data_IF_953494345405
#
_entry.id   IF_953494345405
#
_cell.length_a   1.000
_cell.length_b   1.000
_cell.length_c   1.000
_cell.angle_alpha   90.00
_cell.angle_beta   90.00
_cell.angle_gamma   90.00
#
_symmetry.space_group_name_H-M   'P 1'
#
loop_
_entity.id
_entity.type
_entity.pdbx_description
1 polymer ?
#
# COMPACT_ATOMS: atom_id res chain seq x y z
N UNK A 1 28.76 2.16 5.19
CA UNK A 1 27.88 2.16 6.56
C UNK A 1 27.05 2.76 5.69
N UNK A 2 25.68 2.46 5.30
CA UNK A 2 24.44 3.31 4.62
C UNK A 2 24.03 3.86 5.52
N UNK A 3 24.05 5.28 5.80
CA UNK A 3 23.43 5.34 6.37
C UNK A 3 22.28 6.70 5.42
N UNK A 4 21.19 6.87 6.06
CA UNK A 4 20.09 7.15 5.35
C UNK A 4 19.73 8.82 5.91
N UNK A 5 20.36 9.11 6.78
CA UNK A 5 19.91 10.77 7.49
C UNK A 5 19.25 11.60 6.64
N UNK A 6 20.59 11.77 5.35
CA UNK A 6 20.13 12.98 5.02
C UNK A 6 18.96 12.76 3.85
N UNK A 7 18.30 11.70 3.17
CA UNK A 7 17.30 11.27 2.47
C UNK A 7 15.92 11.33 3.57
N UNK A 8 16.21 10.80 4.42
CA UNK A 8 15.25 11.15 5.62
C UNK A 8 15.09 12.45 5.95
N UNK A 9 15.83 13.44 5.95
CA UNK A 9 15.86 14.78 6.25
C UNK A 9 14.99 15.72 4.90
N UNK A 10 15.65 14.85 3.89
CA UNK A 10 14.41 15.42 3.18
C UNK A 10 13.13 15.43 2.48
N UNK A 11 12.63 14.50 3.16
CA UNK A 11 11.23 13.82 3.17
C UNK A 11 10.63 14.43 4.14
N UNK A 12 11.31 14.26 5.45
CA UNK A 12 10.43 15.07 6.15
C UNK A 12 10.45 16.45 6.31
N UNK A 13 11.38 17.29 5.76
CA UNK A 13 10.97 18.79 4.97
C UNK A 13 10.22 18.88 5.22
N UNK A 14 9.80 18.23 3.58
CA UNK A 14 8.36 18.35 2.61
C UNK A 14 7.43 17.72 3.29
N UNK A 15 7.59 16.66 3.94
CA UNK A 15 6.16 16.57 4.66
C UNK A 15 5.43 17.63 5.85
N UNK A 16 6.57 18.14 6.07
CA UNK A 16 6.33 18.98 7.25
C UNK A 16 6.00 20.21 6.80
N UNK A 17 6.72 20.93 6.12
CA UNK A 17 6.28 21.95 5.14
C UNK A 17 5.01 22.03 3.94
N UNK A 18 4.55 21.01 3.74
CA UNK A 18 3.71 20.93 3.23
C UNK A 18 2.02 20.38 3.48
N UNK A 19 1.91 19.67 4.88
CA UNK A 19 1.27 19.26 5.78
C UNK A 19 1.09 20.70 7.04
N UNK A 20 1.50 21.33 6.95
CA UNK A 20 1.61 22.74 7.51
C UNK A 20 0.96 24.18 6.69
N UNK A 21 1.38 24.22 5.44
CA UNK A 21 1.02 25.32 4.91
C UNK A 21 -0.66 25.15 4.46
N UNK A 22 -0.92 26.80 4.21
CA UNK A 22 -2.12 26.89 3.81
C UNK A 22 -2.47 25.81 2.46
N UNK A 23 -3.67 25.58 2.41
CA UNK A 23 -4.01 24.59 0.93
C UNK A 23 -3.46 25.30 -0.34
N UNK A 24 -3.81 26.55 -0.28
CA UNK A 24 -3.19 27.45 -1.52
C UNK A 24 -1.45 27.35 -2.07
N UNK A 25 -0.71 27.50 -0.66
CA UNK A 25 0.52 27.55 -0.95
C UNK A 25 1.46 26.25 -0.94
N UNK A 26 0.06 25.10 -0.98
CA UNK A 26 0.57 23.12 -1.07
C UNK A 26 1.45 22.81 -2.23
N UNK A 27 1.21 23.58 -3.16
CA UNK A 27 1.59 23.31 -4.45
C UNK A 27 3.32 24.39 -4.91
N UNK A 28 3.23 25.31 -4.02
CA UNK A 28 4.73 25.65 -3.80
C UNK A 28 5.33 25.14 -3.09
N UNK A 29 4.99 24.43 -2.19
CA UNK A 29 5.88 23.59 -1.34
C UNK A 29 6.20 22.20 -2.05
N UNK A 30 5.11 21.77 -2.48
CA UNK A 30 5.49 20.57 -3.52
C UNK A 30 6.79 20.73 -4.58
N UNK A 31 6.58 22.16 -5.26
CA UNK A 31 7.83 22.08 -6.26
C UNK A 31 8.86 22.25 -5.71
N UNK A 32 9.09 22.89 -4.41
CA UNK A 32 10.11 23.12 -3.78
C UNK A 32 11.14 22.22 -3.14
N UNK A 33 10.63 20.97 -2.98
CA UNK A 33 11.27 20.11 -2.67
C UNK A 33 11.21 18.88 -3.90
N UNK A 34 10.45 19.06 -5.13
CA UNK A 34 10.67 17.57 -6.18
C UNK A 34 11.35 18.18 -7.01
N UNK A 35 12.33 17.03 -8.08
CA UNK A 35 13.10 17.67 -8.94
C UNK A 35 12.46 17.97 -10.17
N UNK A 36 13.29 18.55 -11.49
CA UNK A 36 12.31 20.04 -12.14
C UNK A 36 11.58 18.26 -13.28
N UNK A 37 12.38 17.38 -13.41
CA UNK A 37 11.59 15.68 -13.91
C UNK A 37 10.83 14.68 -13.09
N UNK A 38 9.97 15.42 -12.14
CA UNK A 38 9.44 14.87 -11.03
C UNK A 38 7.82 13.87 -11.76
N UNK A 39 7.91 12.90 -11.31
CA UNK A 39 6.67 12.40 -11.67
C UNK A 39 5.71 11.97 -10.59
N UNK A 40 4.40 11.42 -10.14
CA UNK A 40 3.62 11.07 -9.08
C UNK A 40 3.06 9.82 -9.67
N UNK A 41 2.78 8.75 -9.08
CA UNK A 41 1.86 7.78 -8.95
C UNK A 41 0.69 7.52 -7.79
N UNK A 42 -0.50 7.38 -7.82
CA UNK A 42 -1.63 7.42 -7.26
C UNK A 42 -2.49 5.83 -7.74
N UNK A 43 -3.06 5.62 -7.15
CA UNK A 43 -3.95 4.38 -7.27
C UNK A 43 -5.11 5.30 -7.90
N UNK A 44 -6.22 4.17 -8.89
CA UNK A 44 -7.12 4.80 -9.44
C UNK A 44 -8.01 5.70 -8.67
N UNK A 45 -8.31 6.71 -8.83
CA UNK A 45 -8.47 7.05 -10.45
C UNK A 45 -7.36 8.24 -11.07
N UNK A 46 -6.41 8.29 -9.76
CA UNK A 46 -5.53 8.96 -10.03
C UNK A 46 -4.58 8.77 -11.29
N UNK A 47 -4.15 7.62 -10.94
CA UNK A 47 -2.67 7.14 -11.89
C UNK A 47 -1.88 8.05 -12.09
N UNK A 48 -0.82 7.47 -13.24
CA UNK A 48 0.35 8.81 -13.46
C UNK A 48 0.05 10.24 -13.32
N UNK A 49 0.81 11.06 -12.75
CA UNK A 49 1.03 12.48 -13.17
C UNK A 49 1.46 12.92 -13.46
N UNK A 50 2.31 13.74 -14.24
CA UNK A 50 3.66 13.75 -14.94
C UNK A 50 4.18 15.38 -14.55
N UNK A 51 3.75 15.79 -13.00
CA UNK A 51 4.55 16.91 -12.43
C UNK A 51 3.79 17.63 -11.20
N UNK A 52 4.46 18.05 -9.89
CA UNK A 52 3.47 18.43 -8.56
C UNK A 52 2.50 18.80 -9.19
N UNK A 53 2.16 20.01 -10.70
CA UNK A 53 1.15 20.53 -10.30
C UNK A 53 0.00 19.87 -10.95
N UNK A 54 0.42 18.69 -11.65
CA UNK A 54 -0.57 17.81 -12.18
C UNK A 54 -0.99 16.26 -10.99
N UNK A 55 -0.28 16.43 -10.11
CA UNK A 55 -0.63 15.44 -8.64
C UNK A 55 -1.24 16.78 -8.22
N UNK A 56 -0.91 17.91 -8.00
CA UNK A 56 -2.14 18.59 -6.89
C UNK A 56 -3.00 18.98 -7.43
N UNK A 57 -3.47 18.87 -8.67
CA UNK A 57 -4.93 19.05 -9.74
C UNK A 57 -5.57 17.61 -9.19
N UNK A 58 -4.69 16.75 -9.29
CA UNK A 58 -5.46 14.98 -9.39
C UNK A 58 -5.93 14.62 -8.32
N UNK A 59 -4.94 14.89 -7.24
CA UNK A 59 -5.25 14.31 -5.67
C UNK A 59 -5.49 14.96 -4.36
N UNK A 60 -4.57 16.11 -4.38
CA UNK A 60 -4.51 16.67 -3.32
C UNK A 60 -5.29 17.99 -2.71
N UNK A 61 -5.45 18.76 -3.88
CA UNK A 61 -6.40 19.77 -4.22
C UNK A 61 -7.67 19.38 -4.23
N UNK A 62 -8.59 18.64 -4.85
CA UNK A 62 -9.39 17.59 -4.44
C UNK A 62 -9.71 16.97 -2.71
N UNK A 63 -8.45 16.55 -2.64
CA UNK A 63 -8.98 15.71 -0.86
C UNK A 63 -8.69 17.03 0.22
N UNK A 64 -7.86 17.83 -0.27
CA UNK A 64 -7.76 18.97 0.50
C UNK A 64 -8.82 19.97 0.95
N UNK A 65 -10.04 19.97 -0.47
CA UNK A 65 -11.37 20.46 -0.19
C UNK A 65 -12.09 19.64 0.41
N UNK A 66 -12.24 18.53 0.14
CA UNK A 66 -13.46 17.42 0.88
C UNK A 66 -12.76 17.04 2.56
N UNK A 67 -11.82 17.47 2.77
CA UNK A 67 -11.32 16.66 4.02
C UNK A 67 -10.77 18.39 4.64
N UNK A 68 -11.59 18.72 5.93
CA UNK A 68 -11.42 20.24 6.52
C UNK A 68 -10.17 19.69 7.68
N UNK A 69 -9.43 20.24 8.21
CA UNK A 69 -8.23 20.00 9.22
C UNK A 69 -7.51 19.00 8.76
N UNK A 70 -6.71 18.45 7.74
CA UNK A 70 -6.30 17.82 7.11
C UNK A 70 -5.10 17.13 7.98
N UNK A 71 -5.18 15.98 9.08
CA UNK A 71 -3.43 16.06 9.43
C UNK A 71 -3.02 14.72 8.88
N UNK A 72 -1.65 14.66 8.76
CA UNK A 72 -0.89 13.11 8.99
C UNK A 72 -0.43 12.36 9.97
N UNK A 73 -1.21 11.47 10.08
CA UNK A 73 -1.26 10.63 11.66
C UNK A 73 -0.05 9.29 11.15
N UNK A 74 1.43 9.55 10.88
CA UNK A 74 2.14 8.59 10.43
C UNK A 74 2.71 7.31 11.27
N UNK A 75 2.78 6.21 11.37
CA UNK A 75 2.49 4.84 12.17
C UNK A 75 3.72 4.23 11.54
N UNK A 76 4.11 4.44 10.22
CA UNK A 76 6.09 3.89 9.67
C UNK A 76 6.34 4.66 8.74
N UNK A 77 8.37 5.11 9.06
CA UNK A 77 8.75 6.04 8.53
C UNK A 77 10.31 5.09 8.66
N UNK A 78 10.94 5.12 7.05
CA UNK A 78 12.01 4.50 7.22
C UNK A 78 12.61 4.53 5.72
N UNK A 79 13.59 4.42 5.75
CA UNK A 79 14.33 4.12 4.28
C UNK A 79 15.32 3.47 3.83
N UNK A 80 15.86 3.17 2.57
CA UNK A 80 16.82 2.34 2.10
C UNK A 80 16.94 2.17 0.86
N UNK A 81 18.12 1.92 0.34
CA UNK A 81 18.78 1.18 -1.17
C UNK A 81 17.55 0.37 -1.65
N UNK A 82 16.85 0.72 -3.05
CA UNK A 82 16.29 -0.56 -3.74
C UNK A 82 16.79 -1.59 -4.24
N UNK A 83 16.82 -2.65 -3.73
CA UNK A 83 17.22 -4.37 -4.46
C UNK A 83 17.07 -4.07 -5.69
N UNK A 84 15.82 -3.92 -6.14
CA UNK A 84 15.17 -3.80 -7.40
C UNK A 84 15.87 -3.20 -8.37
N UNK A 85 16.90 -2.16 -8.33
CA UNK A 85 17.77 -1.48 -9.55
C UNK A 85 18.83 -1.64 -9.10
N UNK A 86 19.40 -2.46 -8.43
CA UNK A 86 20.68 -3.16 -7.89
C UNK A 86 20.98 -2.58 -6.85
N UNK A 87 20.61 -1.96 -5.51
CA UNK A 87 20.60 -1.17 -4.98
C UNK A 87 21.74 0.51 -4.91
N UNK A 88 20.96 1.33 -6.04
CA UNK A 88 21.38 2.39 -6.51
C UNK A 88 20.29 3.15 -6.79
N UNK A 89 19.11 3.53 -6.32
CA UNK A 89 18.22 4.68 -5.55
C UNK A 89 17.83 4.62 -4.50
N UNK A 90 17.71 5.75 -3.31
CA UNK A 90 17.37 5.35 -2.01
C UNK A 90 15.91 6.00 -2.34
N UNK A 91 15.53 5.67 -1.49
CA UNK A 91 13.78 5.42 -1.36
C UNK A 91 13.80 5.73 0.34
N UNK A 92 11.99 6.63 0.55
CA UNK A 92 11.58 6.65 1.65
C UNK A 92 10.47 6.51 1.72
N UNK A 93 9.95 5.33 2.72
CA UNK A 93 8.85 5.15 3.01
C UNK A 93 7.83 5.84 4.31
N UNK A 94 6.62 6.20 3.95
CA UNK A 94 5.85 6.78 5.00
C UNK A 94 4.42 5.49 4.66
N UNK A 95 3.76 5.32 5.70
CA UNK A 95 2.65 5.09 6.01
C UNK A 95 1.95 5.59 7.25
N UNK A 96 0.85 5.46 7.29
CA UNK A 96 -0.31 5.48 8.10
C UNK A 96 -1.72 6.12 7.77
N UNK A 97 -2.37 7.53 8.30
CA UNK A 97 -3.54 7.64 8.04
C UNK A 97 -3.06 9.34 7.96
N UNK A 98 -4.07 10.01 6.62
CA UNK A 98 -4.99 11.11 6.71
C UNK A 98 -6.05 11.59 7.52
N UNK A 99 -6.47 11.70 8.36
CA UNK A 99 -7.17 12.00 9.13
C UNK A 99 -8.05 13.37 9.30
N UNK A 100 -8.98 13.76 8.70
CA UNK A 100 -9.64 15.00 8.62
C UNK A 100 -11.19 15.05 8.79
N UNK A 101 -11.85 15.82 8.76
CA UNK A 101 -13.51 15.88 9.00
C UNK A 101 -14.05 15.93 7.25
N UNK A 102 -14.79 14.66 7.05
CA UNK A 102 -15.07 14.83 5.71
C UNK A 102 -16.17 15.08 5.60
N UNK A 103 -16.21 17.03 4.94
CA UNK A 103 -17.19 18.29 5.02
C UNK A 103 -17.81 18.54 3.32
N UNK A 104 -17.05 17.98 2.36
CA UNK A 104 -17.34 18.46 1.06
C UNK A 104 -16.70 17.12 0.19
N UNK A 105 -17.97 16.76 -1.00
CA UNK A 105 -17.59 15.24 -1.62
C UNK A 105 -16.07 14.97 -2.28
N UNK A 106 -15.83 13.86 -2.31
CA UNK A 106 -14.72 13.57 -2.85
C UNK A 106 -15.14 12.45 -3.60
N UNK A 107 -14.49 12.34 -4.89
CA UNK A 107 -15.19 11.70 -5.70
C UNK A 107 -16.06 10.84 -5.64
N UNK A 108 -16.62 11.84 -5.39
CA UNK A 108 -18.17 12.07 -5.43
C UNK A 108 -19.06 10.82 -4.16
N UNK A 109 -18.12 10.68 -3.28
CA UNK A 109 -18.36 10.11 -2.22
C UNK A 109 -18.98 11.53 -1.25
N UNK A 110 -20.55 10.80 -0.49
CA UNK A 110 -21.18 11.97 0.16
C UNK A 110 -20.43 12.39 1.49
N UNK A 111 -20.16 13.72 1.34
CA UNK A 111 -19.61 14.16 2.86
C UNK A 111 -20.19 13.60 4.38
N UNK A 112 -19.83 12.99 5.39
CA UNK A 112 -20.43 12.45 6.55
C UNK A 112 -20.69 13.91 7.07
N UNK A 113 -19.77 14.70 7.22
CA UNK A 113 -19.55 15.70 8.26
C UNK A 113 -18.57 15.77 9.84
N UNK A 114 -18.24 14.21 10.06
CA UNK A 114 -17.74 13.15 10.92
C UNK A 114 -15.90 13.04 10.67
N UNK A 115 -15.44 12.69 11.57
CA UNK A 115 -14.43 12.30 11.45
C UNK A 115 -13.88 11.35 10.34
N UNK A 116 -12.81 11.25 9.74
CA UNK A 116 -12.63 10.15 8.65
C UNK A 116 -11.30 9.62 8.51
N UNK A 117 -10.60 8.89 8.35
CA UNK A 117 -9.48 8.14 7.78
C UNK A 117 -9.19 7.99 6.86
N UNK A 118 -8.22 7.82 5.93
CA UNK A 118 -7.71 7.61 4.76
C UNK A 118 -5.95 7.30 5.35
N UNK A 119 -6.60 5.36 4.89
CA UNK A 119 -5.37 4.74 4.80
C UNK A 119 -4.31 5.17 3.99
N UNK A 120 -2.84 5.74 4.17
CA UNK A 120 -1.58 5.89 2.77
C UNK A 120 -0.73 4.85 3.02
N UNK A 121 -0.11 4.32 1.88
CA UNK A 121 1.37 4.27 1.82
C UNK A 121 2.04 4.98 0.99
N UNK A 122 2.88 5.86 1.37
CA UNK A 122 3.96 6.91 -0.01
C UNK A 122 5.06 6.71 0.17
N UNK A 123 5.69 6.37 -1.11
CA UNK A 123 6.88 6.33 -1.48
C UNK A 123 7.94 7.40 -1.87
N UNK A 124 8.78 8.03 -1.51
CA UNK A 124 9.77 9.25 -2.14
C UNK A 124 10.80 8.46 -2.66
N UNK A 125 11.36 8.43 -4.06
CA UNK A 125 12.68 8.42 -4.89
C UNK A 125 13.55 9.55 -4.17
N UNK A 126 14.56 9.58 -3.81
CA UNK A 126 15.36 10.79 -3.03
C UNK A 126 16.12 10.63 -4.09
N UNK A 127 16.71 11.55 -5.23
CA UNK A 127 18.22 12.13 -6.19
C UNK A 127 18.15 13.33 -5.72
N UNK A 128 19.30 13.60 -5.89
CA UNK A 128 20.15 14.56 -5.73
C UNK A 128 19.41 15.71 -5.08
N UNK A 129 19.14 15.28 -3.63
CA UNK A 129 18.83 16.09 -2.35
C UNK A 129 17.26 16.48 -2.63
N UNK A 130 16.55 15.95 -3.69
CA UNK A 130 15.09 16.29 -4.07
C UNK A 130 14.28 15.00 -4.35
N UNK A 131 12.71 15.23 -4.18
CA UNK A 131 12.05 14.00 -4.69
C UNK A 131 12.14 14.11 -5.66
N UNK A 132 12.29 12.93 -6.53
CA UNK A 132 12.43 13.07 -8.07
C UNK A 132 11.21 11.48 -8.35
N UNK A 133 10.39 11.16 -7.32
CA UNK A 133 9.07 10.54 -7.95
C UNK A 133 8.78 10.23 -6.92
N UNK A 134 7.03 9.96 -6.64
CA UNK A 134 6.49 9.45 -5.33
C UNK A 134 5.35 8.42 -5.74
N UNK A 135 5.30 7.08 -5.44
CA UNK A 135 4.12 6.50 -5.68
C UNK A 135 2.92 6.66 -4.15
N UNK A 136 2.11 7.37 -4.20
CA UNK A 136 1.10 6.98 -2.96
C UNK A 136 -0.23 5.82 -3.45
N UNK A 137 0.03 5.13 -2.65
CA UNK A 137 -1.36 4.00 -2.60
C UNK A 137 -2.15 4.36 -1.40
N UNK A 138 -3.49 4.48 -1.49
CA UNK A 138 -4.31 4.62 -0.09
C UNK A 138 -5.64 4.10 -0.67
N UNK A 139 -6.12 3.86 0.85
CA UNK A 139 -7.46 2.78 0.50
C UNK A 139 -9.17 3.57 0.31
N UNK A 140 -9.41 4.10 -1.15
CA UNK A 140 -10.07 5.03 -1.59
C UNK A 140 -11.77 4.10 -0.47
N UNK A 141 -11.86 2.43 -0.97
CA UNK A 141 -13.52 2.58 -0.29
C UNK A 141 -13.48 2.30 1.11
N UNK A 142 -12.39 2.07 1.65
CA UNK A 142 -12.04 2.67 3.37
C UNK A 142 -13.30 3.84 3.17
N UNK A 143 -13.11 4.81 2.45
CA UNK A 143 -13.94 6.03 2.71
C UNK A 143 -15.34 6.16 2.51
N UNK A 144 -15.39 5.09 1.36
CA UNK A 144 -16.93 5.13 0.94
C UNK A 144 -17.47 4.33 2.32
N UNK A 145 -16.84 3.49 2.46
CA UNK A 145 -17.43 2.64 3.80
C UNK A 145 -17.80 3.57 5.36
N UNK A 146 -16.99 4.01 5.21
CA UNK A 146 -17.32 5.29 6.73
C UNK A 146 -18.09 6.16 6.30
N UNK A 147 -18.46 7.04 4.80
CA UNK A 147 -19.52 7.69 4.25
C UNK A 147 -20.88 6.84 4.50
N UNK A 148 -20.75 5.51 4.61
CA UNK A 148 -22.13 4.27 4.48
C UNK A 148 -22.68 3.69 2.98
N UNK A 149 -21.05 4.04 2.12
CA UNK A 149 -21.15 3.96 0.40
C UNK A 149 -20.52 2.67 0.49
N UNK A 150 -21.09 1.36 0.92
CA UNK A 150 -19.85 0.03 0.36
C UNK A 150 -20.60 -0.44 -0.48
N UNK A 151 -19.90 -0.12 -1.54
CA UNK A 151 -19.63 -1.31 -3.08
C UNK A 151 -19.79 -2.59 -2.82
N UNK A 152 -19.03 -3.09 -2.15
CA UNK A 152 -18.88 -4.73 -1.96
C UNK A 152 -19.50 -5.11 -0.65
N UNK A 153 -19.73 -6.71 -1.08
CA UNK A 153 -20.20 -7.87 0.10
C UNK A 153 -19.29 -7.62 0.68
N UNK A 154 -19.79 -8.48 1.94
CA UNK A 154 -18.66 -8.11 3.36
C UNK A 154 -17.97 -8.86 3.27
N UNK A 155 -16.69 -8.71 3.98
CA UNK A 155 -15.47 -8.51 3.50
C UNK A 155 -14.99 -9.82 4.51
N UNK A 156 -14.45 -10.61 4.36
CA UNK A 156 -13.57 -11.66 5.42
C UNK A 156 -13.23 -11.47 6.21
N UNK A 157 -12.05 -10.93 6.51
CA UNK A 157 -11.12 -10.51 7.33
C UNK A 157 -12.28 -9.14 8.33
N UNK A 158 -11.36 -8.92 9.25
CA UNK A 158 -12.32 -7.65 10.16
C UNK A 158 -11.84 -6.02 9.43
N UNK A 159 -12.99 -5.28 9.64
CA UNK A 159 -12.82 -3.75 9.55
C UNK A 159 -12.50 -3.03 10.55
N UNK A 160 -11.63 -2.49 10.71
CA UNK A 160 -11.33 -1.53 11.78
C UNK A 160 -10.51 -0.17 11.37
N UNK A 161 -9.75 0.54 12.10
CA UNK A 161 -8.79 1.61 12.05
C UNK A 161 -7.66 0.74 12.26
N UNK A 162 -6.59 0.64 11.14
CA UNK A 162 -5.44 0.34 10.92
C UNK A 162 -4.71 0.37 12.23
N UNK A 163 -4.09 0.03 13.37
CA UNK A 163 -2.72 0.72 14.11
C UNK A 163 -1.68 0.56 13.47
N UNK A 164 -0.84 1.02 13.67
CA UNK A 164 0.62 1.25 13.61
C UNK A 164 1.32 -0.50 14.55
N UNK A 165 2.68 -0.39 14.70
CA UNK A 165 3.35 -1.53 14.50
C UNK A 165 2.95 -1.55 16.19
N UNK A 166 2.91 -3.15 16.41
CA UNK A 166 2.43 -3.17 17.85
C UNK A 166 4.07 -2.43 19.29
N UNK A 167 5.16 -2.81 18.45
CA UNK A 167 6.08 -2.30 19.18
C UNK A 167 5.96 -0.17 19.01
N UNK A 168 5.38 0.53 18.52
CA UNK A 168 5.25 1.36 18.65
C UNK A 168 7.02 2.48 18.47
N UNK A 169 7.81 1.46 17.03
CA UNK A 169 8.75 1.68 16.63
C UNK A 169 8.93 2.60 15.53
N UNK A 170 7.88 2.30 14.46
CA UNK A 170 7.65 2.17 13.28
C UNK A 170 8.69 3.72 12.78
N UNK A 171 8.39 4.63 13.66
CA UNK A 171 9.01 6.01 12.95
C UNK A 171 10.87 5.75 12.76
N UNK A 172 11.12 5.03 12.19
CA UNK A 172 12.84 5.29 12.15
C UNK A 172 13.51 6.87 11.71
N UNK A 173 13.62 7.28 12.48
CA UNK A 173 14.34 8.83 12.22
C UNK A 173 15.63 8.72 12.56
N UNK A 174 16.62 8.26 13.49
CA UNK A 174 17.78 7.91 13.69
C UNK A 174 18.53 7.18 11.93
N UNK A 175 20.11 6.75 11.89
CA UNK A 175 20.43 6.05 11.67
C UNK A 175 20.04 4.74 12.47
N UNK A 176 19.94 3.39 11.54
CA UNK A 176 19.74 2.19 11.47
C UNK A 176 21.31 1.54 11.72
N UNK A 177 21.28 0.16 12.31
CA UNK A 177 22.82 -0.51 12.36
C UNK A 177 21.95 -1.27 10.91
N UNK A 178 23.06 -1.35 10.06
CA UNK A 178 22.90 -1.84 8.41
C UNK A 178 22.72 -3.37 8.24
N UNK A 179 23.50 -4.42 9.14
CA UNK A 179 23.20 -5.56 9.28
C UNK A 179 21.59 -6.00 9.76
N UNK A 180 20.71 -5.23 11.04
CA UNK A 180 19.05 -5.42 10.87
C UNK A 180 18.58 -5.05 9.86
N UNK A 181 18.63 -4.26 8.53
CA UNK A 181 18.23 -3.79 7.29
C UNK A 181 18.22 -5.06 6.71
N UNK A 182 19.70 -5.36 6.64
CA UNK A 182 19.83 -6.50 5.33
C UNK A 182 19.36 -8.31 5.95
N UNK A 183 19.31 -8.45 7.25
CA UNK A 183 18.51 -9.49 7.37
C UNK A 183 16.98 -9.33 7.51
N UNK A 184 16.05 -8.05 7.98
CA UNK A 184 14.86 -7.80 7.08
C UNK A 184 14.64 -8.05 6.20
N UNK A 185 15.57 -7.71 4.91
CA UNK A 185 15.07 -7.59 3.74
C UNK A 185 15.67 -9.06 3.13
N UNK A 186 16.34 -9.82 3.66
CA UNK A 186 16.14 -11.06 3.29
C UNK A 186 15.36 -12.14 3.82
N UNK A 187 14.35 -11.95 5.20
CA UNK A 187 13.85 -12.73 5.55
C UNK A 187 12.28 -12.91 4.43
N UNK A 188 12.00 -11.23 3.83
CA UNK A 188 11.13 -11.03 3.10
C UNK A 188 11.47 -11.87 1.46
N UNK A 189 12.42 -11.26 0.92
CA UNK A 189 13.34 -12.22 0.56
C UNK A 189 13.00 -13.51 0.23
N UNK A 190 12.86 -14.36 1.28
CA UNK A 190 12.49 -16.00 1.38
C UNK A 190 11.50 -16.23 1.77
N UNK A 191 10.63 -15.28 1.92
CA UNK A 191 8.82 -14.93 2.19
C UNK A 191 8.65 -15.36 0.45
N UNK A 192 8.92 -14.02 0.02
CA UNK A 192 8.43 -14.22 -1.67
C UNK A 192 8.75 -15.48 -2.48
N UNK A 193 10.07 -15.88 -2.13
CA UNK A 193 10.42 -17.10 -2.79
C UNK A 193 9.58 -18.62 -2.10
N UNK A 194 9.15 -18.79 -1.09
CA UNK A 194 8.12 -19.74 -0.30
C UNK A 194 6.91 -19.35 -1.53
N UNK A 195 6.17 -18.20 -1.73
CA UNK A 195 5.26 -17.89 -2.04
C UNK A 195 5.04 -18.35 -3.54
N UNK A 196 6.54 -17.85 -4.20
CA UNK A 196 6.81 -18.17 -5.79
C UNK A 196 6.76 -19.54 -6.01
N UNK A 197 7.51 -20.39 -4.65
CA UNK A 197 7.30 -21.69 -5.34
C UNK A 197 5.71 -22.36 -5.01
N UNK A 198 5.14 -22.36 -4.47
CA UNK A 198 3.79 -22.39 -3.62
C UNK A 198 2.82 -22.26 -5.06
N UNK A 199 3.14 -21.20 -5.81
CA UNK A 199 2.36 -20.83 -7.25
C UNK A 199 2.66 -21.61 -8.10
N UNK A 200 4.26 -22.22 -8.38
CA UNK A 200 4.82 -23.16 -8.94
C UNK A 200 3.82 -24.24 -9.10
N UNK A 201 3.93 -25.38 -7.82
CA UNK A 201 3.07 -26.15 -7.10
C UNK A 201 1.42 -26.35 -7.65
N UNK A 202 0.80 -25.36 -7.62
CA UNK A 202 -0.72 -24.72 -7.90
C UNK A 202 -0.74 -25.01 -9.18
N UNK A 203 0.41 -24.70 -10.07
CA UNK A 203 0.43 -24.45 -11.55
C UNK A 203 0.92 -25.91 -12.29
N UNK A 204 1.14 -26.68 -11.46
CA UNK A 204 1.64 -27.76 -11.54
C UNK A 204 3.03 -27.86 -12.35
N UNK A 205 3.86 -27.47 -12.18
CA UNK A 205 5.21 -26.91 -12.35
C UNK A 205 5.87 -27.39 -11.41
N UNK A 206 5.87 -27.74 -10.32
CA UNK A 206 6.78 -28.47 -9.16
C UNK A 206 5.77 -29.26 -8.28
N UNK A 207 6.14 -30.76 -8.15
CA UNK A 207 6.09 -31.65 -6.77
C UNK A 207 6.15 -31.51 -5.40
N UNK A 208 7.02 -30.76 -5.17
CA UNK A 208 7.58 -30.35 -3.95
C UNK A 208 6.35 -29.29 -3.07
N UNK A 209 5.20 -29.93 -2.62
CA UNK A 209 3.93 -29.61 -2.00
C UNK A 209 4.20 -29.23 -0.52
N UNK A 210 4.61 -27.92 -0.05
CA UNK A 210 4.53 -27.39 1.43
C UNK A 210 3.02 -27.25 1.44
N UNK A 211 1.76 -27.90 2.59
CA UNK A 211 0.60 -26.81 3.12
C UNK A 211 0.24 -25.49 3.32
N UNK A 212 -0.61 -25.27 2.82
CA UNK A 212 -0.42 -23.47 3.85
C UNK A 212 0.16 -23.33 4.90
N UNK A 213 -0.13 -23.95 5.76
CA UNK A 213 0.16 -23.73 7.15
C UNK A 213 1.95 -23.72 6.98
N UNK A 214 2.36 -25.09 6.48
CA UNK A 214 3.96 -25.32 6.85
C UNK A 214 4.63 -23.70 6.22
N UNK A 215 3.87 -23.40 4.56
CA UNK A 215 4.39 -22.53 3.74
C UNK A 215 4.50 -21.14 4.82
N UNK A 216 3.65 -21.14 5.22
CA UNK A 216 3.17 -19.99 6.29
C UNK A 216 4.45 -19.77 7.26
N UNK A 217 4.65 -20.68 7.92
CA UNK A 217 5.12 -20.97 9.64
C UNK A 217 6.70 -20.78 9.21
N UNK A 218 7.07 -20.88 7.71
CA UNK A 218 8.57 -20.82 7.21
C UNK A 218 9.12 -19.34 7.56
N UNK A 219 8.43 -18.35 7.70
CA UNK A 219 8.70 -16.98 7.73
C UNK A 219 7.94 -16.13 8.60
N UNK A 220 6.66 -16.61 9.10
CA UNK A 220 5.50 -15.89 9.38
C UNK A 220 5.48 -16.38 11.56
N UNK A 221 5.42 -15.80 12.14
CA UNK A 221 5.17 -15.95 13.72
C UNK A 221 3.46 -16.55 13.21
N UNK A 222 3.27 -17.59 14.23
CA UNK A 222 2.08 -18.02 14.17
C UNK A 222 0.68 -17.38 14.28
N UNK A 223 0.81 -16.29 15.25
CA UNK A 223 0.05 -14.82 16.03
C UNK A 223 0.20 -13.82 14.80
N UNK A 224 0.94 -13.78 13.50
CA UNK A 224 0.76 -13.12 12.71
C UNK A 224 -0.34 -11.94 12.13
N UNK A 225 -0.23 -10.79 11.86
CA UNK A 225 -1.45 -9.84 11.58
C UNK A 225 -1.12 -9.65 10.24
N UNK A 226 -2.07 -9.53 9.22
CA UNK A 226 -2.18 -9.26 8.23
C UNK A 226 -3.11 -7.96 7.68
N UNK A 227 -3.13 -6.64 7.48
CA UNK A 227 -3.65 -5.45 7.74
C UNK A 227 -4.05 -5.39 6.15
N UNK A 228 -4.97 -5.79 5.85
CA UNK A 228 -5.37 -5.53 4.12
C UNK A 228 -7.00 -4.41 4.03
N UNK A 229 -6.66 -4.09 2.88
CA UNK A 229 -7.51 -3.41 2.15
C UNK A 229 -9.08 -3.95 2.62
N UNK A 230 -9.95 -2.07 2.68
CA UNK A 230 -11.37 -2.38 2.58
C UNK A 230 -11.79 -3.75 1.62
N UNK A 231 -12.64 -4.29 1.85
CA UNK A 231 -13.01 -5.18 0.72
C UNK A 231 -12.40 -6.48 1.20
N UNK A 232 -11.48 -7.00 1.66
CA UNK A 232 -10.56 -8.09 2.18
C UNK A 232 -10.77 -7.67 4.15
N UNK A 233 -10.01 -6.90 4.44
CA UNK A 233 -9.67 -6.94 5.71
C UNK A 233 -8.69 -7.14 6.56
N UNK A 234 -8.81 -6.87 7.83
CA UNK A 234 -7.39 -7.36 8.51
C UNK A 234 -8.01 -8.98 9.05
N UNK A 235 -6.58 -9.84 9.39
CA UNK A 235 -6.63 -10.93 9.77
C UNK A 235 -5.73 -11.28 10.62
N UNK A 236 -6.01 -12.10 11.66
CA UNK A 236 -4.91 -12.31 13.18
C UNK A 236 -4.83 -13.99 12.78
N UNK A 237 -3.48 -14.57 12.78
CA UNK A 237 -2.89 -15.72 12.92
C UNK A 237 -2.67 -16.57 11.65
N UNK A 238 -1.89 -17.13 11.74
CA UNK A 238 -1.70 -17.74 10.02
C UNK A 238 -2.96 -18.54 9.76
N UNK A 239 -3.71 -19.66 10.66
CA UNK A 239 -4.79 -20.06 10.22
C UNK A 239 -5.89 -19.02 9.66
N UNK A 240 -6.22 -17.96 10.73
CA UNK A 240 -7.16 -17.13 9.63
C UNK A 240 -6.87 -16.36 8.56
N UNK A 241 -5.52 -15.90 8.70
CA UNK A 241 -5.02 -15.40 7.09
C UNK A 241 -4.97 -16.16 5.98
N UNK A 242 -5.09 -17.61 6.31
CA UNK A 242 -5.03 -18.69 5.47
C UNK A 242 -6.83 -18.67 4.82
N UNK A 243 -7.63 -18.97 5.96
CA UNK A 243 -9.11 -18.76 5.45
C UNK A 243 -9.20 -17.63 5.12
N UNK A 244 -9.08 -16.07 5.25
CA UNK A 244 -9.84 -15.46 5.16
C UNK A 244 -9.27 -14.52 3.86
N UNK A 245 -7.78 -14.69 3.90
CA UNK A 245 -7.28 -13.82 2.86
C UNK A 245 -6.66 -15.26 1.48
N UNK A 246 -5.44 -15.89 2.16
CA UNK A 246 -4.83 -16.57 1.13
C UNK A 246 -5.70 -17.75 0.44
N UNK A 247 -6.83 -18.41 0.68
CA UNK A 247 -7.36 -19.75 0.21
C UNK A 247 -8.49 -18.68 -0.51
N UNK A 248 -8.99 -17.38 -0.45
CA UNK A 248 -9.91 -17.16 -1.32
C UNK A 248 -8.65 -16.52 -2.49
N UNK A 249 -7.67 -15.77 -1.76
CA UNK A 249 -7.07 -15.53 -3.07
C UNK A 249 -6.37 -16.45 -4.04
N UNK A 250 -6.02 -17.67 -3.26
CA UNK A 250 -5.57 -18.87 -4.55
C UNK A 250 -6.66 -19.80 -5.07
N UNK A 251 -7.80 -19.65 -4.25
CA UNK A 251 -9.08 -20.93 -5.11
C UNK A 251 -9.84 -19.83 -6.19
N UNK A 252 -9.67 -18.68 -5.99
CA UNK A 252 -11.03 -18.40 -6.28
C UNK A 252 -10.24 -16.92 -7.75
N UNK A 253 -9.07 -16.82 -8.17
CA UNK A 253 -8.00 -16.50 -8.96
C UNK A 253 -7.19 -17.55 -9.39
N UNK A 254 -6.89 -17.35 -10.96
CA UNK A 254 -6.20 -18.03 -11.55
C UNK A 254 -4.84 -17.11 -12.29
N UNK A 255 -4.19 -17.89 -13.40
CA UNK A 255 -3.47 -17.27 -13.70
C UNK A 255 -2.54 -16.20 -13.17
N UNK A 256 -1.78 -16.58 -12.02
CA UNK A 256 -0.81 -15.46 -11.16
C UNK A 256 0.31 -15.78 -11.79
N UNK A 257 0.50 -14.37 -12.46
CA UNK A 257 1.55 -13.88 -12.89
C UNK A 257 2.00 -12.65 -12.15
N UNK A 258 3.58 -12.87 -11.51
CA UNK A 258 4.16 -11.93 -11.07
C UNK A 258 5.06 -10.79 -11.78
N UNK A 259 4.54 -9.70 -12.03
CA UNK A 259 4.98 -8.82 -13.00
C UNK A 259 6.53 -7.94 -12.26
N UNK A 260 6.89 -8.19 -10.94
CA UNK A 260 8.14 -8.04 -10.11
C UNK A 260 7.86 -6.20 -9.22
N UNK A 261 8.35 -5.53 -8.48
CA UNK A 261 8.43 -4.54 -7.87
C UNK A 261 9.25 -3.78 -8.71
N UNK A 262 8.54 -2.01 -8.47
CA UNK A 262 9.04 -0.93 -8.67
C UNK A 262 10.44 -0.76 -7.69
N UNK A 263 9.92 -1.22 -6.46
CA UNK A 263 10.89 -0.37 -5.16
C UNK A 263 10.64 -1.58 -4.31
N UNK A 264 11.83 -2.18 -3.75
CA UNK A 264 12.32 -2.98 -2.61
C UNK A 264 13.07 -2.60 -1.96
N UNK A 265 13.02 -2.53 -0.23
CA UNK A 265 14.29 -1.65 0.59
C UNK A 265 13.39 -2.01 2.42
N UNK A 266 14.83 -2.12 2.96
CA UNK A 266 14.73 -1.96 4.03
C UNK A 266 15.80 -1.59 5.23
N UNK A 267 15.02 -0.89 6.12
CA UNK A 267 15.69 -0.75 7.36
C UNK A 267 14.98 -0.87 8.88
N UNK A 268 16.26 -1.01 10.01
CA UNK A 268 16.18 -1.90 10.64
C UNK A 268 14.71 -3.14 10.81
N UNK A 269 13.62 -3.00 11.33
CA UNK A 269 13.26 -4.34 11.24
C UNK A 269 12.06 -4.19 10.61
N UNK A 270 11.77 -2.86 9.79
CA UNK A 270 10.85 -2.67 8.59
C UNK A 270 11.56 -2.64 7.04
N UNK A 271 10.48 -3.54 6.41
CA UNK A 271 10.78 -3.53 4.71
C UNK A 271 9.51 -2.93 3.95
N UNK A 272 9.90 -2.67 2.84
CA UNK A 272 8.62 -2.20 1.85
C UNK A 272 8.73 -2.24 0.37
N UNK A 273 7.55 -2.80 -0.41
CA UNK A 273 8.16 -2.77 -1.46
C UNK A 273 6.30 -2.32 -2.16
N UNK A 274 6.34 -1.84 -3.26
CA UNK A 274 5.33 -1.99 -4.49
C UNK A 274 5.21 -2.39 -5.95
N UNK A 275 4.70 -2.51 -6.01
CA UNK A 275 4.59 -2.87 -7.87
C UNK A 275 3.39 -2.65 -8.48
N UNK A 276 3.65 -2.01 -9.85
CA UNK A 276 2.64 -0.90 -10.44
C UNK A 276 3.17 -1.48 -12.18
N UNK A 277 2.24 -2.50 -12.43
CA UNK A 277 1.12 -3.67 -11.72
C UNK A 277 2.07 -4.44 -11.28
N UNK A 278 2.08 -5.00 -9.77
CA UNK A 278 2.64 -5.95 -9.14
C UNK A 278 2.21 -7.37 -9.61
N UNK A 279 0.76 -7.81 -9.75
CA UNK A 279 0.68 -8.94 -10.11
C UNK A 279 -0.66 -9.22 -11.33
N UNK A 280 -0.83 -10.08 -12.38
CA UNK A 280 -1.83 -10.22 -12.67
C UNK A 280 -2.68 -11.58 -12.43
N UNK A 281 -3.56 -11.57 -12.53
CA UNK A 281 -4.68 -12.54 -12.04
C UNK A 281 -5.46 -12.90 -13.02
N UNK A 282 -6.20 -13.58 -13.13
CA UNK A 282 -7.85 -14.14 -13.83
C UNK A 282 -8.72 -14.08 -13.00
N UNK A 283 -9.96 -13.63 -12.58
CA UNK A 283 -10.47 -14.00 -11.50
C UNK A 283 -11.79 -15.04 -12.75
N UNK A 284 -12.34 -16.08 -11.59
CA UNK A 284 -12.91 -17.22 -12.13
C UNK A 284 -14.04 -17.60 -11.31
N UNK A 285 -14.46 -16.27 -10.73
CA UNK A 285 -16.02 -16.07 -9.22
C UNK A 285 -15.45 -16.20 -8.16
N UNK A 286 -16.64 -15.93 -7.39
CA UNK A 286 -16.58 -15.89 -6.01
C UNK A 286 -15.50 -14.70 -5.14
N UNK A 287 -14.06 -14.20 -5.96
CA UNK A 287 -13.59 -13.42 -5.31
C UNK A 287 -14.29 -12.19 -5.15
N UNK A 288 -14.10 -11.46 -4.17
CA UNK A 288 -15.16 -10.44 -3.71
C UNK A 288 -16.56 -10.45 -4.12
N UNK A 289 -16.86 -11.61 -3.80
CA UNK A 289 -18.35 -11.65 -4.50
C UNK A 289 -18.49 -11.66 -6.06
N UNK A 290 -17.65 -11.31 -6.89
CA UNK A 290 -18.02 -11.21 -7.91
C UNK A 290 -17.65 -12.32 -8.98
N UNK A 291 -18.59 -12.07 -10.25
CA UNK A 291 -18.91 -13.25 -11.34
C UNK A 291 -17.21 -13.36 -11.42
N UNK A 292 -17.19 -14.58 -12.10
CA UNK A 292 -15.90 -14.96 -13.28
C UNK A 292 -15.83 -13.87 -14.42
N UNK A 293 -14.94 -13.26 -14.86
CA UNK A 293 -14.30 -11.94 -15.98
C UNK A 293 -14.05 -12.90 -16.83
N UNK A 294 -13.41 -14.06 -17.00
CA UNK A 294 -12.31 -15.01 -17.84
C UNK A 294 -11.39 -14.15 -18.59
N UNK A 295 -10.98 -12.86 -18.11
CA UNK A 295 -10.08 -12.10 -18.53
C UNK A 295 -8.64 -11.41 -16.89
N UNK A 296 -7.75 -11.34 -17.71
CA UNK A 296 -6.68 -11.08 -16.52
C UNK A 296 -7.01 -9.26 -16.34
N UNK A 297 -6.89 -9.26 -15.24
CA UNK A 297 -6.47 -8.02 -14.29
C UNK A 297 -5.25 -7.77 -13.45
N UNK A 298 -5.08 -6.36 -13.17
CA UNK A 298 -3.76 -6.17 -12.99
C UNK A 298 -3.91 -5.81 -11.67
N UNK A 299 -3.31 -6.14 -10.83
CA UNK A 299 -2.90 -5.98 -9.31
C UNK A 299 -1.93 -4.55 -9.16
N UNK A 300 -2.45 -3.46 -8.68
CA UNK A 300 -1.41 -2.66 -8.45
C UNK A 300 -1.06 -2.51 -6.76
N UNK A 301 0.02 -3.35 -6.00
CA UNK A 301 0.09 -3.33 -4.20
C UNK A 301 0.75 -2.87 -3.93
N UNK A 302 0.52 -2.15 -2.76
CA UNK A 302 1.92 -2.12 -1.50
C UNK A 302 1.80 -2.76 -0.72
N UNK A 303 3.16 -3.05 -0.13
CA UNK A 303 3.78 -4.37 1.41
C UNK A 303 4.09 -3.30 2.51
N UNK A 304 4.31 -3.08 3.64
CA UNK A 304 4.45 -2.84 4.45
C UNK A 304 4.86 -4.03 5.68
N UNK A 305 6.54 -4.49 5.79
CA UNK A 305 6.34 -5.53 7.13
C UNK A 305 7.02 -5.05 7.95
N UNK A 306 7.00 -5.89 9.09
CA UNK A 306 7.42 -5.62 10.35
C UNK A 306 8.14 -6.71 10.75
N UNK A 307 9.23 -7.02 11.01
CA UNK A 307 10.14 -8.66 11.73
C UNK A 307 10.10 -8.22 12.59
N UNK A 308 10.00 -9.43 13.51
CA UNK A 308 10.36 -9.93 14.79
C UNK A 308 11.57 -11.33 14.98
N UNK A 309 12.70 -10.97 15.55
CA UNK A 309 13.57 -11.94 15.46
C UNK A 309 13.63 -12.70 13.97
N UNK A 310 13.37 -13.87 14.01
CA UNK A 310 14.12 -14.51 12.65
C UNK A 310 13.23 -14.64 11.98
N UNK A 311 11.33 -14.04 11.92
CA UNK A 311 10.12 -14.16 11.35
C UNK A 311 9.44 -12.54 11.31
N UNK A 312 8.77 -12.42 10.02
CA UNK A 312 7.77 -11.49 10.08
C UNK A 312 6.45 -11.52 11.06
N UNK A 313 5.84 -10.39 11.68
CA UNK A 313 4.85 -10.65 12.74
C UNK A 313 3.93 -10.04 11.90
N UNK A 314 4.20 -8.85 11.26
CA UNK A 314 3.04 -7.59 10.74
C UNK A 314 3.06 -6.94 9.31
N UNK A 315 2.46 -6.95 8.85
CA UNK A 315 2.51 -6.66 7.28
C UNK A 315 0.69 -5.99 6.83
N UNK A 316 1.52 -5.05 6.48
CA UNK A 316 0.63 -3.76 6.02
C UNK A 316 0.20 -3.53 4.19
N UNK A 317 -0.70 -3.95 3.95
CA UNK A 317 -1.14 -4.15 2.09
C UNK A 317 -2.27 -2.79 2.13
N UNK A 318 -1.71 -2.45 1.48
CA UNK A 318 -2.77 -1.79 0.46
C UNK A 318 -3.24 -2.28 -1.34
N UNK A 319 -4.46 -2.87 -1.71
CA UNK A 319 -4.43 -2.97 -3.17
C UNK A 319 -5.34 -2.32 -3.88
N UNK A 320 -5.07 -1.30 -5.25
CA UNK A 320 -5.90 -0.23 -5.93
C UNK A 320 -7.08 -1.21 -6.17
N UNK A 321 -7.70 -1.23 -5.01
CA UNK A 321 -8.97 -2.13 -5.49
C UNK A 321 -10.05 -1.26 -6.61
N UNK A 322 -10.01 -0.46 -6.37
CA UNK A 322 -10.97 0.43 -7.42
C UNK A 322 -10.06 -0.07 -9.09
N UNK A 323 -9.09 -0.05 -8.95
CA UNK A 323 -8.42 -0.14 -10.28
C UNK A 323 -9.05 -1.73 -10.79
N UNK A 324 -8.85 -2.90 -9.60
CA UNK A 324 -9.20 -4.17 -9.83
C UNK A 324 -10.33 -4.69 -10.76
N UNK A 325 -11.40 -3.53 -9.27
CA UNK A 325 -12.47 -3.75 -10.10
C UNK A 325 -12.64 -3.17 -11.34
N UNK A 326 -11.92 -2.00 -11.44
CA UNK A 326 -12.43 -1.70 -12.89
C UNK A 326 -12.47 -2.04 -14.38
N UNK A 327 -10.83 -3.12 -13.93
CA UNK A 327 -10.59 -4.18 -14.37
C UNK A 327 -11.37 -5.06 -15.44
N UNK A 328 -12.28 -5.18 -14.23
CA UNK A 328 -13.32 -6.70 -14.45
C UNK A 328 -14.59 -6.14 -14.73
N UNK A 329 -15.08 -4.75 -15.18
CA UNK A 329 -15.98 -3.81 -15.69
C UNK A 329 -16.71 -3.34 -14.48
N UNK A 330 -16.47 -3.73 -13.49
CA UNK A 330 -17.24 -2.71 -12.34
C UNK A 330 -16.10 -1.71 -12.25
N UNK A 331 -17.05 -0.09 -12.99
CA UNK A 331 -16.67 1.19 -12.24
C UNK A 331 -17.68 1.59 -11.14
N UNK A 332 -16.75 1.57 -9.76
CA UNK A 332 -17.75 1.60 -8.66
C UNK A 332 -17.51 3.30 -8.46
N UNK A 333 -16.74 4.18 -9.06
CA UNK A 333 -16.67 5.44 -9.15
C UNK A 333 -17.84 6.30 -9.86
N UNK A 334 -18.17 5.62 -11.42
CA UNK A 334 -19.02 5.88 -12.51
C UNK A 334 -20.35 5.72 -11.97
N UNK A 335 -20.72 4.58 -11.31
CA UNK A 335 -21.89 4.15 -10.47
C UNK A 335 -22.37 5.11 -9.38
N UNK A 336 -21.29 5.26 -8.18
CA UNK A 336 -21.55 6.19 -7.89
C UNK A 336 -21.81 7.50 -7.89
N UNK A 337 -21.42 8.24 -8.89
CA UNK A 337 -21.32 9.30 -9.62
C UNK A 337 -23.04 9.54 -10.25
N UNK A 338 -23.52 8.34 -10.78
CA UNK A 338 -24.88 8.16 -11.42
C UNK A 338 -25.95 7.90 -10.31
N UNK A 339 -25.41 7.94 -9.09
CA UNK A 339 -26.68 7.51 -8.16
C UNK A 339 -26.79 6.38 -7.57
N UNK A 340 -26.30 5.11 -8.31
CA UNK A 340 -26.36 3.91 -7.31
C UNK A 340 -25.50 3.67 -6.48
N UNK A 341 -25.86 3.49 -4.83
CA UNK A 341 -25.22 3.28 -3.79
C UNK A 341 -24.55 2.30 -3.55
#
# INVERSE_FOLDING_TARGET
MTDFTAEKAISRAYMAEFDRAAPSDRLNRLKAHTSPDFHWRGVHPFNRQPSAKAAMQAFWTPLLNAFSSLQRREDVFFAGLNEIDGFTATWTCSMGHFMGLFDAPWLGIPPTGKMAFLRYAEFHRIENGKIAETALFCDVLSVMAQAGVDPLPPQTGAAFIVPGPMTNDGLLLSSSDPDEGKATLAIVNKMANSISKANEVLQGKSKTYLTPQQEMSENWHDDMIWYGPHGIGATYTIDRYITQHQAPFRTQLADRIFNGHVARFAEGKYCGFFGWPNLTVTPIGGYLGLPATGKPADMRVVDIYRRDGDKLAENWVIIDMLHFLKMQGLDVLERLNAGVR
#
